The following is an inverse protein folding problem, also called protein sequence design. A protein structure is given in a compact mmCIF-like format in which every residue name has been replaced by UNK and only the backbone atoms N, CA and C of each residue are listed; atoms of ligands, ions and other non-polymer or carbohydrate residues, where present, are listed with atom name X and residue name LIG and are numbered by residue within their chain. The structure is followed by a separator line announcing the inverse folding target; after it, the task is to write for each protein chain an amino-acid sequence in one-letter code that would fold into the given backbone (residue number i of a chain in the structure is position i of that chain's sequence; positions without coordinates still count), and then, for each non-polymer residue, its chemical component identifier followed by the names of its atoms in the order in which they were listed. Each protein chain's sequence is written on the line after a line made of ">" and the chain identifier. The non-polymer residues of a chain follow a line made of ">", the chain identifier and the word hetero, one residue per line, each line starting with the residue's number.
data_IF_980516000655
#
_entry.id   IF_980516000655
#
_cell.length_a   1.000
_cell.length_b   1.000
_cell.length_c   1.000
_cell.angle_alpha   90.00
_cell.angle_beta   90.00
_cell.angle_gamma   90.00
#
_symmetry.space_group_name_H-M   'P 1'
#
loop_
_entity.id
_entity.type
_entity.pdbx_description
1 polymer ?
#
# COMPACT_ATOMS: atom_id res chain seq x y z
N UNK A 1 -41.59 17.69 -28.31
CA UNK A 1 -40.54 17.60 -27.68
C UNK A 1 -39.44 17.29 -28.32
N UNK A 2 -38.13 17.68 -29.11
CA UNK A 2 -36.94 16.79 -29.23
C UNK A 2 -36.32 16.96 -28.07
N UNK A 3 -36.31 15.68 -27.69
CA UNK A 3 -34.77 15.08 -27.22
C UNK A 3 -33.53 15.31 -27.44
N UNK A 4 -33.23 16.17 -26.68
CA UNK A 4 -31.89 16.82 -26.81
C UNK A 4 -30.75 15.34 -25.84
N UNK A 5 -30.17 14.90 -26.77
CA UNK A 5 -29.06 13.76 -26.98
C UNK A 5 -27.77 14.83 -26.44
N UNK A 6 -27.76 14.16 -24.80
CA UNK A 6 -26.54 14.76 -24.10
C UNK A 6 -25.37 13.68 -24.30
N UNK A 7 -24.53 13.94 -25.34
CA UNK A 7 -23.35 13.24 -25.18
C UNK A 7 -22.89 12.87 -23.85
N UNK A 8 -22.31 11.71 -23.53
CA UNK A 8 -21.76 11.03 -22.11
C UNK A 8 -19.99 11.90 -22.13
N UNK A 9 -19.91 12.00 -23.42
CA UNK A 9 -18.35 12.35 -23.60
C UNK A 9 -18.02 14.15 -23.49
N UNK A 10 -19.35 14.20 -23.14
CA UNK A 10 -19.21 16.11 -22.84
C UNK A 10 -19.77 16.14 -21.45
N UNK A 11 -19.39 15.34 -20.65
CA UNK A 11 -19.18 15.55 -19.34
C UNK A 11 -18.11 16.16 -18.62
N UNK A 12 -17.85 16.88 -17.61
CA UNK A 12 -16.67 17.19 -17.25
C UNK A 12 -15.42 15.88 -16.95
N UNK A 13 -14.44 16.02 -16.83
CA UNK A 13 -13.28 15.15 -16.70
C UNK A 13 -13.16 15.00 -15.86
N UNK A 14 -13.53 14.95 -14.47
CA UNK A 14 -13.38 14.48 -13.26
C UNK A 14 -14.22 14.12 -12.50
N UNK A 15 -15.37 14.10 -13.82
CA UNK A 15 -16.85 12.82 -13.16
C UNK A 15 -16.75 11.86 -14.07
N UNK A 16 -16.36 12.03 -15.29
CA UNK A 16 -15.52 10.91 -16.16
C UNK A 16 -14.85 9.78 -15.57
N UNK A 17 -13.60 10.51 -15.25
CA UNK A 17 -12.71 9.70 -14.16
C UNK A 17 -12.96 9.00 -13.29
N UNK A 18 -13.94 9.60 -11.75
CA UNK A 18 -14.97 8.95 -11.41
C UNK A 18 -15.40 7.57 -11.49
N UNK A 19 -16.44 7.97 -13.24
CA UNK A 19 -17.27 6.74 -13.63
C UNK A 19 -16.36 5.82 -14.12
N UNK A 20 -15.49 5.94 -14.59
CA UNK A 20 -14.50 5.25 -15.11
C UNK A 20 -13.91 3.98 -13.58
N UNK A 21 -13.45 5.20 -13.31
CA UNK A 21 -12.85 4.32 -11.71
C UNK A 21 -14.15 3.48 -10.90
N UNK A 22 -15.59 3.37 -10.84
CA UNK A 22 -16.54 2.62 -10.78
C UNK A 22 -16.56 1.45 -11.85
N UNK A 23 -16.63 1.83 -13.17
CA UNK A 23 -16.67 0.66 -14.12
C UNK A 23 -15.93 0.89 -15.07
N UNK A 24 -14.69 0.40 -15.10
CA UNK A 24 -12.86 0.03 -16.01
C UNK A 24 -13.37 -0.73 -17.29
N UNK A 25 -14.41 -1.01 -17.76
CA UNK A 25 -14.67 -1.41 -18.93
C UNK A 25 -14.88 0.18 -19.64
N UNK A 26 -15.77 0.75 -18.99
CA UNK A 26 -16.12 2.16 -19.79
C UNK A 26 -14.67 2.59 -20.52
N UNK A 27 -13.53 2.39 -19.95
CA UNK A 27 -12.33 2.66 -20.51
C UNK A 27 -12.01 2.12 -21.97
N UNK A 28 -12.45 1.20 -22.59
CA UNK A 28 -12.28 0.34 -23.66
C UNK A 28 -13.97 1.08 -25.15
N UNK A 29 -14.23 1.91 -24.48
CA UNK A 29 -15.86 1.69 -25.18
C UNK A 29 -15.13 2.88 -26.66
N UNK A 30 -14.55 3.88 -26.18
CA UNK A 30 -13.82 4.60 -27.74
C UNK A 30 -13.08 5.05 -26.98
N UNK A 31 -11.60 5.81 -28.28
CA UNK A 31 -10.28 6.05 -27.97
C UNK A 31 -10.49 7.59 -27.01
N UNK A 32 -11.24 8.02 -27.14
CA UNK A 32 -11.33 9.49 -25.70
C UNK A 32 -11.43 8.77 -24.26
N UNK A 33 -12.49 7.80 -24.08
CA UNK A 33 -12.51 7.09 -22.48
C UNK A 33 -11.37 5.99 -22.50
N UNK A 34 -10.58 5.73 -23.91
CA UNK A 34 -9.43 5.20 -23.44
C UNK A 34 -8.52 5.75 -23.05
N UNK A 35 -8.29 6.93 -23.58
CA UNK A 35 -7.08 7.92 -23.35
C UNK A 35 -7.46 8.35 -21.69
N UNK A 36 -8.93 9.12 -21.54
CA UNK A 36 -8.66 9.19 -19.66
C UNK A 36 -8.84 7.95 -18.59
N UNK A 37 -9.51 6.78 -19.42
CA UNK A 37 -9.05 5.83 -18.69
C UNK A 37 -8.24 5.06 -18.52
N UNK A 38 -7.19 5.32 -19.54
CA UNK A 38 -5.67 5.35 -19.30
C UNK A 38 -4.91 5.69 -17.77
N UNK A 39 -5.47 7.36 -17.57
CA UNK A 39 -5.03 7.86 -16.39
C UNK A 39 -5.21 7.32 -15.35
N UNK A 40 -6.84 6.62 -15.82
CA UNK A 40 -7.17 6.26 -14.23
C UNK A 40 -6.27 4.81 -14.07
N UNK A 41 -6.20 4.04 -15.61
CA UNK A 41 -5.36 2.36 -15.30
C UNK A 41 -3.87 2.99 -15.16
N UNK A 42 -3.33 3.69 -15.17
CA UNK A 42 -2.16 3.99 -14.62
C UNK A 42 -1.78 4.61 -13.60
N UNK A 43 -2.60 5.43 -12.96
CA UNK A 43 -2.81 5.60 -11.51
C UNK A 43 -1.89 4.80 -10.65
N UNK A 44 -2.36 3.81 -10.31
CA UNK A 44 -1.12 2.79 -9.83
C UNK A 44 -0.20 1.33 -10.76
N UNK A 45 0.79 1.63 -10.58
CA UNK A 45 1.75 0.84 -10.69
C UNK A 45 1.80 -0.68 -9.73
N UNK A 46 2.11 -1.43 -10.27
CA UNK A 46 1.56 -2.94 -9.82
C UNK A 46 2.67 -3.31 -9.96
N UNK A 47 3.86 -3.67 -9.07
CA UNK A 47 5.15 -4.66 -9.42
C UNK A 47 4.68 -6.40 -9.14
N UNK A 48 6.12 -7.12 -9.56
CA UNK A 48 5.95 -8.15 -9.02
C UNK A 48 5.49 -8.48 -8.22
N UNK A 49 4.29 -9.66 -7.63
CA UNK A 49 3.96 -10.04 -6.50
C UNK A 49 2.86 -9.38 -6.19
N UNK A 50 1.91 -8.61 -7.40
CA UNK A 50 0.69 -8.06 -7.54
C UNK A 50 -0.07 -7.52 -6.41
N UNK A 51 0.68 -6.74 -5.52
CA UNK A 51 0.57 -6.51 -4.48
C UNK A 51 -0.36 -4.99 -4.30
N UNK A 52 -1.01 -5.07 -3.64
CA UNK A 52 -2.01 -3.19 -3.51
C UNK A 52 -1.90 -3.38 -2.22
N UNK A 53 -2.99 -1.75 -1.66
CA UNK A 53 -3.04 -1.77 -0.37
C UNK A 53 -3.69 -2.31 0.34
N UNK A 54 -4.63 -3.46 -0.43
CA UNK A 54 -5.08 -4.73 0.18
C UNK A 54 -4.87 -5.80 0.15
N UNK A 55 -3.93 -6.31 -0.72
CA UNK A 55 -3.12 -7.45 -0.94
C UNK A 55 -1.53 -7.38 -0.51
N UNK A 56 -1.39 -8.49 -0.12
CA UNK A 56 0.20 -8.73 -0.18
C UNK A 56 0.55 -9.97 -0.81
N UNK A 57 1.96 -9.53 -0.86
CA UNK A 57 2.89 -11.23 -1.87
C UNK A 57 2.96 -12.30 -0.56
N UNK A 58 3.03 -13.42 -0.68
CA UNK A 58 3.85 -14.22 0.10
C UNK A 58 4.73 -14.84 -0.08
N UNK A 59 5.72 -14.51 -1.51
CA UNK A 59 6.50 -15.22 -2.32
C UNK A 59 7.39 -13.95 -2.53
N UNK A 60 8.56 -13.65 -2.00
CA UNK A 60 9.57 -12.70 -2.69
C UNK A 60 9.60 -12.74 -4.72
N UNK A 61 9.93 -11.71 -5.20
CA UNK A 61 9.92 -12.29 -6.57
C UNK A 61 11.26 -13.06 -6.98
N UNK A 62 11.89 -12.93 -7.62
CA UNK A 62 12.91 -13.59 -7.88
C UNK A 62 13.76 -12.18 -8.92
N UNK A 63 14.94 -12.29 -8.60
CA UNK A 63 15.68 -11.18 -9.63
C UNK A 63 15.45 -11.23 -11.47
N UNK A 64 15.06 -12.04 -11.90
CA UNK A 64 14.59 -11.93 -12.97
C UNK A 64 13.28 -11.31 -13.47
N UNK A 65 12.41 -11.20 -12.44
CA UNK A 65 10.63 -10.74 -12.53
C UNK A 65 11.43 -9.11 -11.70
N UNK A 66 11.83 -8.67 -11.02
CA UNK A 66 12.40 -7.67 -10.79
C UNK A 66 12.92 -7.11 -11.61
N UNK A 67 14.00 -7.43 -12.32
CA UNK A 67 14.67 -6.85 -13.44
C UNK A 67 13.90 -6.21 -14.77
N UNK A 68 12.88 -7.27 -14.78
CA UNK A 68 11.66 -7.15 -15.76
C UNK A 68 11.12 -5.70 -15.53
N UNK A 69 10.88 -5.74 -13.99
CA UNK A 69 9.60 -4.73 -14.05
C UNK A 69 10.41 -3.13 -13.80
N UNK A 70 12.00 -3.36 -13.67
CA UNK A 70 12.55 -1.80 -13.33
C UNK A 70 12.88 -1.53 -15.15
N UNK A 71 13.40 -2.35 -15.97
CA UNK A 71 13.00 -2.87 -17.65
C UNK A 71 11.72 -1.77 -18.07
N UNK A 72 10.53 -2.45 -17.30
CA UNK A 72 8.83 -1.84 -17.78
C UNK A 72 9.25 -0.45 -17.40
N UNK A 73 9.67 0.01 -16.21
CA UNK A 73 9.29 1.21 -15.59
C UNK A 73 10.50 2.20 -16.44
N UNK A 74 11.34 1.91 -16.46
CA UNK A 74 12.41 2.66 -17.28
C UNK A 74 11.63 3.33 -18.79
N UNK A 75 11.07 1.94 -19.36
CA UNK A 75 10.22 2.10 -20.59
C UNK A 75 9.28 3.31 -21.03
N UNK A 76 8.52 2.53 -19.60
CA UNK A 76 6.80 3.16 -18.95
C UNK A 76 7.66 4.74 -19.01
N UNK A 77 8.88 5.45 -18.48
CA UNK A 77 8.46 6.87 -17.69
C UNK A 77 9.05 7.49 -19.00
N UNK A 78 9.82 7.18 -20.18
CA UNK A 78 9.50 7.98 -21.19
C UNK A 78 7.52 8.18 -22.39
N UNK A 79 7.01 7.48 -21.54
CA UNK A 79 5.87 7.92 -22.08
C UNK A 79 4.79 8.88 -21.29
N UNK A 80 4.34 9.87 -21.79
CA UNK A 80 3.79 11.61 -21.25
C UNK A 80 2.86 10.74 -20.14
N UNK A 81 2.19 10.07 -19.75
CA UNK A 81 1.47 9.33 -18.89
C UNK A 81 2.09 9.25 -17.71
N UNK A 82 3.81 8.99 -17.65
CA UNK A 82 4.29 8.80 -16.16
C UNK A 82 4.33 9.56 -15.52
N UNK A 83 3.69 10.94 -15.67
CA UNK A 83 3.18 11.94 -14.31
C UNK A 83 2.14 11.55 -13.85
N UNK A 84 1.05 10.56 -14.32
CA UNK A 84 -0.28 10.59 -13.81
C UNK A 84 0.12 9.43 -12.79
N UNK A 85 1.12 8.99 -12.42
CA UNK A 85 1.39 7.58 -11.73
C UNK A 85 1.33 8.18 -10.51
N UNK A 86 0.66 7.90 -9.38
CA UNK A 86 0.62 8.28 -8.22
C UNK A 86 0.85 7.43 -7.20
N UNK A 87 0.71 6.11 -7.22
CA UNK A 87 0.79 4.49 -6.64
C UNK A 87 1.57 3.75 -7.12
N UNK A 88 2.88 3.48 -6.63
CA UNK A 88 3.60 2.16 -6.86
C UNK A 88 3.65 1.27 -5.90
N UNK A 89 3.68 0.34 -6.23
CA UNK A 89 3.64 -0.99 -5.53
C UNK A 89 5.15 -1.87 -6.09
N UNK A 90 6.00 -1.83 -4.95
CA UNK A 90 7.21 -2.84 -5.23
C UNK A 90 8.11 -3.60 -3.97
N UNK A 91 8.48 -4.87 -4.59
CA UNK A 91 9.37 -5.60 -3.55
C UNK A 91 10.65 -5.14 -3.50
N UNK A 92 11.36 -5.05 -2.05
CA UNK A 92 12.67 -5.40 -2.07
C UNK A 92 13.26 -6.84 -1.91
N UNK A 93 14.50 -6.89 -3.12
CA UNK A 93 14.98 -8.03 -2.93
C UNK A 93 16.30 -8.28 -1.31
N UNK A 94 17.00 -9.15 -1.33
CA UNK A 94 17.88 -9.07 -0.03
C UNK A 94 19.10 -8.71 -0.90
N UNK A 95 20.55 -7.81 -0.29
CA UNK A 95 21.57 -7.42 -1.18
C UNK A 95 22.77 -7.63 -1.74
N UNK A 96 22.42 -7.92 -3.23
CA UNK A 96 23.46 -8.02 -4.09
C UNK A 96 23.70 -6.96 -4.58
N UNK A 97 25.29 -6.87 -5.42
CA UNK A 97 25.58 -5.95 -5.81
C UNK A 97 24.78 -5.58 -7.42
N UNK A 98 24.05 -6.60 -8.07
CA UNK A 98 23.51 -6.95 -9.04
C UNK A 98 21.93 -6.22 -8.67
N UNK A 99 21.62 -6.30 -7.69
CA UNK A 99 20.09 -4.91 -6.89
C UNK A 99 20.37 -4.10 -6.78
N UNK A 100 21.36 -3.62 -6.22
CA UNK A 100 21.73 -2.33 -6.01
C UNK A 100 21.68 -1.28 -7.59
N UNK A 101 22.66 -1.72 -8.67
CA UNK A 101 22.17 -0.83 -9.87
C UNK A 101 21.09 -0.99 -10.21
N UNK A 102 19.90 -2.03 -10.41
CA UNK A 102 18.36 -1.69 -10.25
C UNK A 102 18.20 -1.18 -9.36
N UNK A 103 18.21 -0.73 -8.05
CA UNK A 103 17.83 0.25 -7.08
C UNK A 103 18.04 1.86 -7.75
N UNK A 104 19.32 1.83 -8.21
CA UNK A 104 19.57 2.89 -8.63
C UNK A 104 18.71 3.48 -9.57
N UNK A 105 18.71 2.57 -10.99
CA UNK A 105 17.76 2.56 -12.28
C UNK A 105 16.43 3.24 -11.86
N UNK A 106 16.11 2.44 -11.13
CA UNK A 106 14.87 3.00 -10.36
C UNK A 106 14.71 3.86 -10.04
N UNK A 107 15.29 4.19 -8.79
CA UNK A 107 15.52 5.77 -8.07
C UNK A 107 15.47 6.91 -9.29
N UNK A 108 16.49 7.09 -9.98
CA UNK A 108 16.23 7.96 -11.15
C UNK A 108 15.16 8.21 -12.15
N UNK A 109 15.28 6.66 -12.50
CA UNK A 109 13.81 6.54 -13.37
C UNK A 109 12.11 7.28 -12.72
N UNK A 110 12.25 6.59 -11.27
CA UNK A 110 11.06 7.09 -10.43
C UNK A 110 10.91 8.74 -10.40
N UNK A 111 12.09 9.58 -10.02
CA UNK A 111 11.97 11.39 -10.59
C UNK A 111 10.95 11.81 -11.22
N UNK A 112 10.75 11.16 -12.51
CA UNK A 112 9.58 11.13 -13.73
C UNK A 112 8.16 11.45 -12.87
N UNK A 113 7.85 10.60 -11.66
CA UNK A 113 6.39 9.93 -11.62
C UNK A 113 5.70 11.00 -10.80
N UNK A 114 4.79 10.98 -10.07
CA UNK A 114 4.15 12.02 -8.91
C UNK A 114 3.34 11.15 -8.28
N UNK A 115 4.55 10.41 -7.85
CA UNK A 115 3.73 9.24 -6.50
C UNK A 115 3.49 10.42 -5.34
N UNK A 116 2.15 9.81 -5.14
CA UNK A 116 1.80 10.03 -3.61
C UNK A 116 1.65 9.42 -2.67
N UNK A 117 1.76 8.07 -2.95
CA UNK A 117 1.68 6.48 -2.52
C UNK A 117 3.13 5.36 -2.33
N UNK A 118 3.56 5.07 -1.61
CA UNK A 118 4.71 3.93 -1.71
C UNK A 118 3.84 2.44 -1.17
N UNK A 119 4.14 1.62 -1.30
CA UNK A 119 3.52 -0.10 -0.98
C UNK A 119 5.05 -0.69 -1.32
N UNK A 120 5.51 -1.10 -0.65
CA UNK A 120 7.10 -1.99 -0.22
C UNK A 120 6.43 -3.60 0.77
N UNK A 121 6.63 -3.98 0.10
CA UNK A 121 7.05 -5.49 0.81
C UNK A 121 8.73 -6.50 1.00
N UNK A 122 8.40 -6.73 2.38
CA UNK A 122 9.94 -6.56 3.08
C UNK A 122 11.15 -5.29 3.25
N UNK A 123 11.00 -4.82 4.34
CA UNK A 123 11.83 -3.32 3.97
C UNK A 123 12.98 -4.15 3.48
N UNK A 124 13.95 -3.46 2.96
CA UNK A 124 15.62 -4.25 2.43
C UNK A 124 15.88 -3.93 3.50
N UNK A 125 17.38 -4.24 3.46
CA UNK A 125 18.39 -4.84 4.29
C UNK A 125 19.14 -3.10 4.52
N UNK A 126 19.64 -2.95 5.89
CA UNK A 126 20.10 -1.10 6.03
C UNK A 126 20.66 -0.68 4.74
N UNK A 127 21.46 -1.39 4.23
CA UNK A 127 22.38 -0.86 2.78
C UNK A 127 21.44 -0.45 1.76
N UNK A 128 20.39 -1.16 1.51
CA UNK A 128 19.78 -1.60 0.77
C UNK A 128 18.58 -0.03 1.31
N UNK A 129 18.21 0.29 2.30
CA UNK A 129 17.49 1.57 2.48
C UNK A 129 17.96 2.59 1.84
N UNK A 130 18.69 3.00 1.79
CA UNK A 130 19.03 4.60 1.09
C UNK A 130 18.23 4.60 -0.50
N UNK A 131 18.31 3.27 -0.92
CA UNK A 131 18.01 3.34 -2.33
C UNK A 131 16.38 3.27 -2.45
N UNK A 132 15.67 3.28 -1.48
CA UNK A 132 14.00 3.42 -1.61
C UNK A 132 13.69 4.77 -2.26
N UNK A 133 13.06 5.05 -2.47
CA UNK A 133 12.27 6.17 -3.53
C UNK A 133 11.34 6.65 -2.32
N UNK A 134 11.86 7.16 -1.29
CA UNK A 134 10.60 7.86 -0.48
C UNK A 134 11.54 9.25 -0.90
N UNK A 135 10.54 10.15 -1.78
CA UNK A 135 11.18 11.53 -1.93
C UNK A 135 9.76 12.55 -1.78
N UNK A 136 10.00 13.64 -1.95
CA UNK A 136 9.21 14.68 -1.94
C UNK A 136 7.99 14.75 -2.11
N UNK A 137 6.87 14.40 -1.77
CA UNK A 137 5.41 14.42 -2.94
C UNK A 137 4.73 13.49 -2.07
N UNK A 138 5.47 12.00 -1.91
CA UNK A 138 5.11 10.75 -1.21
C UNK A 138 4.65 11.32 0.42
N UNK A 139 2.92 11.05 0.45
CA UNK A 139 2.23 11.48 1.68
C UNK A 139 2.21 9.79 2.82
N UNK A 140 1.74 8.66 1.59
CA UNK A 140 1.72 7.41 2.40
C UNK A 140 3.05 6.76 2.30
N UNK A 141 3.62 6.02 3.10
CA UNK A 141 3.92 4.92 2.94
C UNK A 141 3.56 3.72 3.14
N UNK A 142 3.21 2.46 2.82
CA UNK A 142 2.76 1.35 3.39
C UNK A 142 4.31 -0.37 3.33
N UNK A 143 4.60 -0.70 4.23
CA UNK A 143 5.08 -1.49 4.62
C UNK A 143 4.61 -2.84 4.87
N UNK A 144 4.89 -3.88 4.41
CA UNK A 144 4.51 -5.31 4.35
C UNK A 144 5.80 -6.04 4.76
N UNK A 145 5.53 -6.88 6.19
CA UNK A 145 6.75 -7.14 6.48
C UNK A 145 6.53 -8.52 7.37
N UNK A 146 7.35 -9.91 7.21
CA UNK A 146 7.08 -11.33 7.72
C UNK A 146 7.83 -11.13 8.86
N UNK A 147 8.68 -10.38 9.05
CA UNK A 147 9.81 -10.38 10.95
C UNK A 147 9.06 -9.45 11.31
N UNK A 148 8.83 -10.13 12.28
CA UNK A 148 8.96 -9.50 13.97
C UNK A 148 9.43 -8.89 14.78
N UNK A 149 10.90 -9.06 14.19
CA UNK A 149 12.13 -8.04 14.73
C UNK A 149 12.17 -7.01 14.22
N UNK A 150 11.38 -6.52 12.92
CA UNK A 150 11.46 -5.24 12.34
C UNK A 150 11.71 -4.26 13.35
N UNK A 151 12.93 -3.35 13.31
CA UNK A 151 12.83 -2.30 14.78
C UNK A 151 11.51 -0.76 14.03
N UNK A 152 10.40 -0.93 14.34
CA UNK A 152 9.29 -0.15 14.08
C UNK A 152 9.82 1.24 14.30
N UNK A 153 10.46 1.39 15.33
CA UNK A 153 10.42 3.14 15.79
C UNK A 153 12.24 3.34 15.42
N UNK A 154 12.54 2.53 14.60
CA UNK A 154 13.64 2.97 13.61
C UNK A 154 13.62 3.27 12.25
N UNK A 155 12.51 2.51 11.98
CA UNK A 155 12.02 2.20 10.55
C UNK A 155 11.28 3.35 10.26
N UNK A 156 10.52 3.87 12.00
CA UNK A 156 9.36 5.33 11.59
C UNK A 156 10.81 6.80 10.93
N UNK A 157 11.84 6.44 12.15
CA UNK A 157 12.22 7.73 11.70
C UNK A 157 12.91 7.32 10.45
N UNK A 158 13.93 6.53 9.84
CA UNK A 158 13.96 6.43 8.85
C UNK A 158 13.52 7.00 7.59
N UNK A 159 11.81 6.66 7.66
CA UNK A 159 11.14 6.79 6.41
C UNK A 159 11.02 8.37 6.39
N UNK A 160 10.82 8.84 7.47
CA UNK A 160 10.79 10.87 7.92
C UNK A 160 11.75 10.99 7.45
N UNK A 161 13.07 10.68 8.08
CA UNK A 161 14.47 11.33 7.71
C UNK A 161 14.62 11.48 6.00
N UNK A 162 13.75 10.59 5.40
CA UNK A 162 13.94 10.37 3.46
C UNK A 162 13.27 11.40 2.84
N UNK A 163 11.97 11.77 3.44
CA UNK A 163 10.95 12.70 3.21
C UNK A 163 9.66 13.25 4.84
N UNK A 164 10.14 14.66 4.47
CA UNK A 164 9.13 15.16 5.50
C UNK A 164 7.86 15.44 4.78
N UNK A 165 7.24 15.02 3.68
CA UNK A 165 5.82 15.18 3.28
C UNK A 165 4.70 14.38 3.65
N UNK A 166 5.74 12.94 4.67
CA UNK A 166 5.05 11.79 4.64
C UNK A 166 3.87 12.24 6.13
N UNK A 167 3.01 11.75 5.43
CA UNK A 167 1.38 11.69 6.21
C UNK A 167 1.18 10.62 7.25
N UNK A 168 0.87 9.50 6.37
CA UNK A 168 0.38 8.12 6.83
C UNK A 168 1.67 7.26 6.61
N UNK A 169 1.78 6.22 7.92
CA UNK A 169 2.50 5.30 7.74
C UNK A 169 1.77 4.12 8.10
N UNK A 170 1.48 3.04 7.14
CA UNK A 170 0.83 1.99 7.78
C UNK A 170 2.02 0.60 7.76
N UNK A 171 2.07 0.03 8.93
CA UNK A 171 2.82 -0.84 8.86
C UNK A 171 2.03 -2.44 8.79
N UNK A 172 2.27 -3.12 8.45
CA UNK A 172 1.18 -4.39 7.54
C UNK A 172 2.17 -6.33 8.10
N UNK A 173 1.73 -6.95 9.05
CA UNK A 173 2.28 -7.63 9.63
C UNK A 173 1.98 -9.08 9.28
N UNK A 174 2.61 -9.92 8.87
CA UNK A 174 2.03 -11.31 8.64
C UNK A 174 2.46 -11.81 10.06
N UNK A 175 2.05 -12.17 11.13
CA UNK A 175 1.63 -12.91 12.16
C UNK A 175 0.13 -12.31 12.74
N UNK A 176 -0.17 -13.32 13.81
CA UNK A 176 -1.25 -13.38 14.45
C UNK A 176 -1.44 -12.22 15.77
N UNK A 177 -0.28 -11.74 16.46
CA UNK A 177 -0.34 -11.15 17.90
C UNK A 177 0.69 -9.68 17.68
N UNK A 178 -0.54 -8.86 17.22
CA UNK A 178 -0.08 -7.44 17.39
C UNK A 178 0.58 -7.03 18.83
N UNK A 179 0.25 -7.57 20.06
CA UNK A 179 1.13 -7.37 21.15
C UNK A 179 2.86 -7.73 21.08
N UNK A 180 3.11 -8.58 20.35
CA UNK A 180 4.57 -8.30 19.66
C UNK A 180 5.21 -7.28 19.60
N UNK A 181 4.74 -6.09 19.09
CA UNK A 181 5.37 -5.12 18.89
C UNK A 181 5.52 -3.75 19.80
N UNK A 182 6.55 -3.38 19.67
CA UNK A 182 6.93 -1.98 20.97
C UNK A 182 5.72 -1.51 20.73
N UNK A 183 5.15 -0.88 21.58
CA UNK A 183 4.08 0.24 21.68
C UNK A 183 4.91 1.27 20.94
N UNK A 184 4.01 2.16 20.54
CA UNK A 184 4.33 3.62 20.08
C UNK A 184 3.79 4.85 20.87
N UNK A 185 3.05 4.19 21.69
CA UNK A 185 2.23 5.63 22.66
C UNK A 185 3.52 6.25 23.40
N UNK A 186 3.18 7.72 23.55
CA UNK A 186 4.10 8.93 23.95
C UNK A 186 5.61 8.74 23.07
N UNK A 187 5.87 7.76 22.18
CA UNK A 187 6.78 7.99 20.94
C UNK A 187 7.21 9.74 20.58
N UNK A 188 8.61 10.39 21.50
CA UNK A 188 8.53 11.72 21.28
C UNK A 188 9.19 11.61 19.80
N UNK A 189 8.37 13.08 18.74
CA UNK A 189 8.43 13.64 17.98
C UNK A 189 9.45 15.18 18.01
N UNK A 190 10.45 14.65 18.22
CA UNK A 190 11.05 16.46 18.71
C UNK A 190 11.75 17.06 17.59
N UNK A 191 11.86 16.57 16.36
CA UNK A 191 12.33 16.87 15.23
C UNK A 191 11.10 17.49 13.72
N UNK A 192 11.45 18.59 13.88
CA UNK A 192 10.68 20.03 12.93
C UNK A 192 10.47 18.88 11.52
N UNK A 193 11.38 18.16 11.15
CA UNK A 193 10.93 16.83 10.18
C UNK A 193 9.73 15.80 10.39
N UNK A 194 9.54 16.12 11.54
CA UNK A 194 7.80 15.23 11.81
C UNK A 194 6.67 16.30 11.68
N UNK A 195 7.13 17.17 11.48
CA UNK A 195 5.77 18.03 11.49
C UNK A 195 5.02 17.45 10.93
N UNK A 196 4.67 16.88 9.65
CA UNK A 196 3.66 16.22 8.95
C UNK A 196 2.83 15.00 8.81
N UNK A 197 3.97 14.03 9.66
CA UNK A 197 3.20 12.89 10.05
C UNK A 197 2.02 13.14 11.08
N UNK A 198 0.69 12.69 10.26
CA UNK A 198 -0.52 12.48 10.62
C UNK A 198 -0.38 10.82 11.46
N UNK A 199 -0.48 10.43 11.22
CA UNK A 199 -0.58 8.56 11.45
C UNK A 199 0.01 7.72 11.63
N UNK A 200 0.30 6.62 12.25
CA UNK A 200 0.62 5.52 12.26
C UNK A 200 0.35 4.31 12.48
N UNK A 201 -0.20 3.21 11.51
CA UNK A 201 -0.61 1.98 11.90
C UNK A 201 0.18 0.98 11.60
N UNK A 202 -0.32 0.10 12.82
CA UNK A 202 0.66 -1.10 12.83
C UNK A 202 -0.36 -2.08 12.99
N UNK A 203 -0.66 -3.15 11.92
CA UNK A 203 -1.66 -4.30 11.36
C UNK A 203 -0.75 -5.73 11.76
N UNK A 204 -1.25 -6.45 12.59
CA UNK A 204 -1.10 -8.05 12.07
C UNK A 204 -2.34 -8.63 11.25
N UNK A 205 -1.64 -9.13 10.04
CA UNK A 205 -2.82 -9.87 9.39
C UNK A 205 -2.58 -11.63 9.62
N UNK A 206 -3.61 -11.84 10.09
CA UNK A 206 -3.56 -13.32 10.77
C UNK A 206 -3.50 -14.42 9.39
N UNK A 207 -2.32 -14.55 9.03
CA UNK A 207 -2.09 -15.85 8.06
C UNK A 207 -3.01 -17.02 9.00
N UNK A 208 -3.83 -17.67 8.16
CA UNK A 208 -4.74 -19.17 8.71
C UNK A 208 -3.79 -20.18 8.57
N UNK A 209 -2.64 -20.09 9.33
CA UNK A 209 -1.69 -21.76 9.54
C UNK A 209 -2.55 -22.49 10.34
N UNK A 210 -3.38 -23.05 9.97
CA UNK A 210 -3.52 -24.47 10.54
C UNK A 210 -2.61 -25.00 9.65
N UNK A 211 -1.29 -25.17 10.88
CA UNK A 211 -0.40 -26.22 11.33
C UNK A 211 -1.33 -27.46 11.56
N UNK A 212 -1.26 -28.71 9.94
CA UNK A 212 -2.11 -29.63 10.34
C UNK A 212 -1.07 -30.56 9.96
N UNK A 213 -0.60 -31.47 11.13
CA UNK A 213 0.46 -32.61 11.30
C UNK A 213 -0.46 -33.53 10.43
N UNK A 214 -0.67 -33.48 9.30
CA UNK A 214 -0.58 -34.84 8.56
C UNK A 214 0.00 -34.83 7.07
N UNK A 215 1.16 -35.44 6.51
CA UNK A 215 2.04 -36.27 5.57
C UNK A 215 1.19 -35.94 4.57
N UNK A 216 1.17 -35.31 3.38
CA UNK A 216 1.40 -35.90 2.10
C UNK A 216 1.51 -35.09 0.47
N UNK A 217 2.48 -35.16 -0.12
CA UNK A 217 3.17 -34.36 -1.00
C UNK A 217 1.93 -33.96 -2.77
N UNK A 218 1.25 -33.25 -2.33
CA UNK A 218 0.12 -32.55 -3.64
C UNK A 218 0.31 -31.34 -3.05
N UNK A 219 0.97 -29.94 -3.97
CA UNK A 219 0.02 -28.64 -3.35
C UNK A 219 -0.86 -28.64 -4.39
N UNK A 220 -2.22 -28.37 -3.90
CA UNK A 220 -3.07 -27.88 -5.01
C UNK A 220 -3.47 -26.76 -3.91
N UNK A 221 -3.59 -25.44 -4.07
CA UNK A 221 -4.37 -23.84 -3.84
C UNK A 221 -5.82 -24.19 -3.76
N UNK A 222 -5.97 -24.05 -2.43
CA UNK A 222 -7.36 -23.12 -2.11
C UNK A 222 -7.30 -22.11 -0.89
N UNK A 223 -7.05 -21.49 -0.35
CA UNK A 223 -7.34 -20.72 0.79
C UNK A 223 -8.79 -21.23 0.94
N UNK A 224 -8.63 -22.12 1.68
CA UNK A 224 -9.82 -23.05 2.41
C UNK A 224 -11.06 -21.67 2.64
N UNK A 225 -12.36 -21.86 1.80
CA UNK A 225 -13.35 -20.33 2.10
C UNK A 225 -13.80 -20.66 3.43
N UNK A 226 -13.28 -19.16 4.05
CA UNK A 226 -13.05 -18.67 5.58
C UNK A 226 -14.35 -18.90 5.83
N UNK A 227 -14.71 -19.67 6.18
CA UNK A 227 -16.65 -20.19 6.68
C UNK A 227 -16.79 -18.79 7.21
N UNK A 228 -18.11 -18.04 6.35
CA UNK A 228 -18.61 -16.80 6.55
C UNK A 228 -19.03 -16.23 8.19
N UNK A 229 -18.78 -17.58 9.29
CA UNK A 229 -19.23 -16.87 10.52
C UNK A 229 -17.99 -16.54 11.29
N UNK A 230 -16.61 -16.43 11.16
CA UNK A 230 -15.29 -16.81 12.27
C UNK A 230 -14.58 -15.60 11.84
N UNK A 231 -14.53 -15.12 11.31
CA UNK A 231 -14.19 -13.21 11.47
C UNK A 231 -14.92 -12.68 12.07
N UNK A 232 -14.60 -12.13 13.29
CA UNK A 232 -16.07 -11.08 14.50
C UNK A 232 -14.66 -10.00 14.32
N UNK A 233 -15.64 -9.41 13.41
CA UNK A 233 -14.88 -7.40 13.45
C UNK A 233 -13.91 -7.25 14.35
N UNK A 234 -13.95 -7.11 15.63
CA UNK A 234 -13.17 -7.08 17.47
C UNK A 234 -11.34 -7.71 16.73
N UNK A 235 -11.74 -8.96 15.94
CA UNK A 235 -10.18 -9.22 15.33
C UNK A 235 -10.09 -8.29 14.49
N UNK A 236 -10.26 -7.51 13.59
CA UNK A 236 -9.25 -6.81 13.44
C UNK A 236 -9.44 -5.26 13.83
N UNK A 237 -9.85 -4.49 14.05
CA UNK A 237 -9.75 -3.71 15.33
C UNK A 237 -8.79 -4.24 16.11
N UNK A 238 -8.34 -5.07 17.10
CA UNK A 238 -7.86 -5.90 18.14
C UNK A 238 -6.34 -6.02 17.43
N UNK A 239 -6.75 -6.50 16.04
CA UNK A 239 -5.11 -6.81 15.49
C UNK A 239 -4.57 -5.47 14.67
N UNK A 240 -5.07 -4.57 15.02
CA UNK A 240 -4.57 -3.24 14.31
C UNK A 240 -4.85 -2.20 16.05
N UNK A 241 -3.46 -1.63 15.62
CA UNK A 241 -3.14 -0.59 16.40
C UNK A 241 -2.97 1.08 15.25
N UNK A 242 -3.99 2.05 15.91
CA UNK A 242 -3.69 3.40 15.16
C UNK A 242 -3.06 4.16 16.12
N UNK A 243 -2.09 4.60 15.91
CA UNK A 243 -1.13 5.94 16.85
C UNK A 243 -1.75 7.39 16.00
N UNK A 244 -2.12 8.60 16.48
CA UNK A 244 -1.78 9.78 15.91
C UNK A 244 -1.41 10.84 16.33
N UNK A 245 -0.62 11.58 15.97
CA UNK A 245 0.27 12.98 15.82
C UNK A 245 -0.73 13.54 16.71
N UNK A 246 -0.41 13.58 18.30
CA UNK A 246 -1.26 14.81 19.06
C UNK A 246 0.52 15.72 19.33
N UNK A 247 0.35 17.45 19.00
CA UNK A 247 1.41 17.91 19.37
C UNK A 247 3.17 17.31 18.88
N UNK A 248 3.51 16.62 19.53
CA UNK A 248 5.02 16.36 19.69
C UNK A 248 4.96 14.98 20.12
N UNK A 249 3.78 14.32 20.14
CA UNK A 249 3.55 12.78 20.30
C UNK A 249 2.87 12.33 19.56
N UNK A 250 3.15 10.73 19.10
CA UNK A 250 2.37 9.94 18.95
C UNK A 250 1.42 9.46 19.95
N UNK A 251 0.26 9.10 19.47
CA UNK A 251 -0.75 8.79 20.96
C UNK A 251 -1.59 7.83 20.54
N UNK A 252 -1.62 6.95 20.85
CA UNK A 252 -2.89 5.74 20.67
C UNK A 252 -3.96 6.06 20.37
N UNK A 253 -4.61 5.39 19.64
CA UNK A 253 -6.71 6.12 19.33
C UNK A 253 -7.36 4.08 20.01
N UNK A 254 -7.87 4.34 20.87
CA UNK A 254 -8.27 3.27 21.77
C UNK A 254 -9.74 3.48 21.81
N UNK A 255 -10.46 4.74 21.16
CA UNK A 255 -11.76 4.45 20.76
C UNK A 255 -12.31 4.13 19.59
N UNK A 256 -12.62 2.97 19.16
CA UNK A 256 -12.86 2.04 18.20
C UNK A 256 -13.98 2.91 17.11
N UNK A 257 -14.76 3.66 17.23
CA UNK A 257 -15.34 4.84 16.55
C UNK A 257 -14.18 6.07 15.70
N UNK A 258 -13.59 6.24 16.40
CA UNK A 258 -12.28 7.38 16.14
C UNK A 258 -11.41 6.58 15.45
N UNK A 259 -11.15 5.47 15.93
CA UNK A 259 -10.07 4.29 14.94
C UNK A 259 -10.41 4.14 13.65
N UNK A 260 -11.82 3.49 13.30
CA UNK A 260 -12.46 3.55 12.61
C UNK A 260 -12.57 4.98 11.57
N UNK A 261 -13.07 5.81 11.70
CA UNK A 261 -13.10 6.99 11.39
C UNK A 261 -11.35 7.49 10.76
N UNK A 262 -10.36 7.07 11.28
CA UNK A 262 -9.19 7.32 10.88
C UNK A 262 -8.39 6.67 9.86
N UNK A 263 -8.87 4.57 9.80
CA UNK A 263 -8.82 4.21 9.03
C UNK A 263 -9.81 4.50 7.77
N UNK A 264 -10.43 4.71 7.97
CA UNK A 264 -11.73 4.55 6.70
C UNK A 264 -10.91 5.79 5.72
N UNK A 265 -10.57 7.18 6.54
CA UNK A 265 -9.58 8.52 6.13
C UNK A 265 -8.27 7.45 5.01
N UNK A 266 -7.53 6.64 5.98
CA UNK A 266 -6.33 6.03 5.53
C UNK A 266 -6.28 5.40 4.61
N UNK A 267 -7.15 4.77 4.06
CA UNK A 267 -7.87 3.98 3.10
C UNK A 267 -8.73 4.25 1.89
N UNK A 268 -9.41 5.35 2.48
CA UNK A 268 -9.97 6.02 1.31
C UNK A 268 -11.05 5.10 1.28
N UNK A 269 -11.70 4.94 2.24
CA UNK A 269 -13.10 3.97 2.39
C UNK A 269 -14.01 5.02 2.44
N UNK A 270 -15.63 5.06 2.51
CA UNK A 270 -16.16 5.56 2.56
C UNK A 270 -16.28 5.36 4.95
N UNK A 271 -16.72 6.37 5.05
CA UNK A 271 -16.56 6.65 6.75
C UNK A 271 -17.99 5.56 7.29
N UNK A 272 -17.93 4.53 7.16
CA UNK A 272 -18.79 3.75 7.81
C UNK A 272 -18.24 2.20 8.25
N UNK A 273 -18.07 1.83 9.68
CA UNK A 273 -17.74 0.53 10.07
C UNK A 273 -18.05 -0.62 9.38
N UNK A 274 -18.87 -0.36 8.57
CA UNK A 274 -19.03 -1.88 7.74
C UNK A 274 -18.20 -1.91 6.45
N UNK A 275 -17.66 -0.83 5.67
CA UNK A 275 -17.07 -0.50 4.74
C UNK A 275 -15.43 -1.12 4.88
N UNK A 276 -15.00 -0.45 6.52
CA UNK A 276 -13.80 -0.59 6.90
C UNK A 276 -13.57 -1.95 6.88
N UNK A 277 -15.05 -2.88 7.91
CA UNK A 277 -14.95 -3.88 8.12
C UNK A 277 -14.46 -5.29 6.90
N UNK A 278 -15.29 -4.66 6.04
CA UNK A 278 -15.19 -5.23 4.24
C UNK A 278 -14.39 -5.54 3.73
N UNK A 279 -13.45 -4.31 3.64
CA UNK A 279 -12.02 -3.85 3.32
C UNK A 279 -10.84 -4.71 3.45
N UNK A 280 -10.92 -5.39 5.41
CA UNK A 280 -10.40 -5.96 6.07
C UNK A 280 -10.38 -7.38 5.69
N UNK A 281 -11.41 -7.43 5.53
CA UNK A 281 -12.01 -9.17 5.62
C UNK A 281 -11.88 -9.40 3.44
N UNK A 282 -11.83 -8.63 2.81
CA UNK A 282 -11.11 -8.88 1.76
C UNK A 282 -9.54 -8.76 1.44
N UNK A 283 -9.14 -8.56 2.06
CA UNK A 283 -7.24 -8.43 2.16
C UNK A 283 -6.76 -9.57 1.99
N UNK A 284 -6.11 -9.96 1.03
CA UNK A 284 -5.82 -10.80 0.38
C UNK A 284 -4.06 -10.91 0.31
N UNK A 285 -4.20 -12.20 0.24
CA UNK A 285 -2.34 -12.67 0.51
C UNK A 285 -2.16 -13.46 -0.74
N UNK A 286 -1.42 -13.15 -1.37
CA UNK A 286 -1.47 -13.69 -2.94
C UNK A 286 -0.34 -14.28 -3.60
N UNK A 287 0.01 -14.97 -4.68
CA UNK A 287 1.50 -15.40 -4.84
C UNK A 287 2.42 -15.23 -6.12
#
# INVERSE_FOLDING_TARGET
>A
MMETKISFISLPIEILLRIIEIEPVLAVVNREMFRLGRIVRYESIIGPGRMTMNSISSKQPTFSQYAKFVRFINEFTTLDYAVNVKNLSMHFQTATNNAKELYLQLDENLKKFNLASLIINQPPNDDLWNYIPIKRGIKSVTIYSKDVLLPVHDLIYRMIEKSMSIRHIQLHFLQDDIDKFKRLDGMVLKDESFSNLETVTLRAILVSHKQSNKKHPAMRHQLKPIKENDIKFHNHLDSTRVFRRRKQLLEEVTADKEKTDLLAKIYNLDNNFDTVAEYFDNFKVVD
#
